data_IF_822980486534
#
_entry.id   IF_822980486534
#
_cell.length_a   1.000
_cell.length_b   1.000
_cell.length_c   1.000
_cell.angle_alpha   90.00
_cell.angle_beta   90.00
_cell.angle_gamma   90.00
#
_symmetry.space_group_name_H-M   'P 1'
#
loop_
_entity.id
_entity.type
_entity.pdbx_description
1 polymer ?
#
# COMPACT_ATOMS: atom_id res chain seq x y z
N UNK A 1 -30.96 -19.45 13.97
CA UNK A 1 -30.18 -18.23 14.02
C UNK A 1 -28.93 -18.23 13.21
N UNK A 2 -29.47 -16.82 12.12
CA UNK A 2 -28.29 -16.69 11.65
C UNK A 2 -27.04 -16.02 11.60
N UNK A 3 -25.70 -17.03 12.20
CA UNK A 3 -24.94 -16.31 12.62
C UNK A 3 -24.39 -15.47 11.43
N UNK A 4 -24.37 -13.78 11.96
CA UNK A 4 -23.45 -12.65 11.05
C UNK A 4 -21.52 -13.06 11.73
N UNK A 5 -21.20 -14.06 11.08
CA UNK A 5 -19.78 -14.31 11.16
C UNK A 5 -19.25 -13.04 10.34
N UNK A 6 -18.34 -12.13 10.71
CA UNK A 6 -17.72 -11.08 10.15
C UNK A 6 -16.99 -11.55 9.16
N UNK A 7 -17.34 -11.13 7.39
CA UNK A 7 -16.66 -12.09 6.69
C UNK A 7 -14.50 -11.22 6.23
N UNK A 8 -14.31 -12.81 6.16
CA UNK A 8 -12.42 -12.40 6.63
C UNK A 8 -12.73 -12.36 4.98
N UNK A 9 -11.67 -11.33 4.42
CA UNK A 9 -11.08 -11.07 3.30
C UNK A 9 -9.16 -11.28 3.48
N UNK A 10 -8.40 -11.80 2.52
CA UNK A 10 -6.94 -11.13 1.99
C UNK A 10 -7.17 -9.66 1.15
N UNK A 11 -6.31 -9.50 1.66
CA UNK A 11 -5.59 -7.28 1.18
C UNK A 11 -4.15 -7.80 0.80
N UNK A 12 -3.73 -7.90 -0.28
CA UNK A 12 -2.55 -7.88 -0.71
C UNK A 12 -1.86 -6.33 -1.48
N UNK A 13 -1.23 -6.06 -0.55
CA UNK A 13 -0.81 -4.19 -0.37
C UNK A 13 0.06 -4.26 -1.72
N UNK A 14 1.24 -4.79 -1.77
CA UNK A 14 2.05 -4.76 -2.57
C UNK A 14 3.24 -6.15 -2.87
N UNK A 15 3.50 -6.09 -4.32
CA UNK A 15 4.05 -7.43 -4.63
C UNK A 15 5.02 -6.73 -5.65
N UNK A 16 6.38 -7.08 -5.35
CA UNK A 16 7.34 -6.34 -6.33
C UNK A 16 8.52 -7.55 -6.18
N UNK A 17 8.70 -8.00 -7.48
CA UNK A 17 9.71 -8.85 -7.68
C UNK A 17 11.11 -7.86 -8.75
N UNK A 18 12.18 -7.87 -7.58
CA UNK A 18 13.49 -6.88 -8.04
C UNK A 18 13.79 -7.29 -9.83
N UNK A 19 14.31 -6.62 -10.76
CA UNK A 19 14.02 -6.92 -11.78
C UNK A 19 14.88 -8.11 -12.41
N UNK A 20 16.14 -8.40 -12.15
CA UNK A 20 16.96 -9.28 -12.54
C UNK A 20 16.31 -10.98 -12.21
N UNK A 21 15.51 -10.45 -11.78
CA UNK A 21 15.01 -11.92 -10.60
C UNK A 21 12.88 -12.10 -11.14
N UNK A 22 12.81 -11.52 -12.09
CA UNK A 22 11.54 -11.64 -12.71
C UNK A 22 11.97 -12.74 -13.73
N UNK A 23 10.54 -13.36 -14.15
CA UNK A 23 10.38 -14.16 -14.71
C UNK A 23 10.57 -15.82 -15.01
N UNK A 24 10.73 -15.95 -13.32
CA UNK A 24 11.65 -16.87 -12.39
C UNK A 24 10.85 -17.87 -11.56
N UNK A 25 9.73 -17.43 -11.76
CA UNK A 25 8.13 -18.16 -11.14
C UNK A 25 7.91 -17.80 -9.26
N UNK A 26 8.98 -16.27 -8.71
CA UNK A 26 9.17 -16.15 -7.79
C UNK A 26 8.04 -15.89 -7.45
N UNK A 27 7.48 -14.59 -7.81
CA UNK A 27 5.90 -14.39 -7.47
C UNK A 27 4.70 -14.88 -7.24
N UNK A 28 5.20 -16.28 -8.41
CA UNK A 28 3.92 -17.03 -7.93
C UNK A 28 4.28 -17.79 -6.80
N UNK A 29 5.55 -18.51 -6.14
CA UNK A 29 5.70 -19.10 -4.95
C UNK A 29 5.28 -17.94 -3.88
N UNK A 30 5.83 -16.83 -3.88
CA UNK A 30 5.06 -15.96 -2.52
C UNK A 30 3.47 -15.65 -2.53
N UNK A 31 3.37 -15.81 -3.55
CA UNK A 31 1.17 -15.68 -3.64
C UNK A 31 0.94 -16.94 -2.89
N UNK A 32 1.14 -18.11 -3.30
CA UNK A 32 1.00 -19.30 -2.91
C UNK A 32 1.19 -19.49 -1.37
N UNK A 33 2.56 -19.02 -0.87
CA UNK A 33 2.65 -18.70 0.42
C UNK A 33 1.52 -18.09 1.21
N UNK A 34 1.61 -16.96 0.44
CA UNK A 34 0.22 -16.33 1.24
C UNK A 34 -0.81 -16.03 1.38
N UNK A 35 -1.40 -17.12 0.37
CA UNK A 35 -2.99 -18.20 0.19
C UNK A 35 -3.13 -18.77 1.63
N UNK A 36 -1.82 -19.45 2.10
CA UNK A 36 -2.30 -20.87 2.73
C UNK A 36 -2.51 -20.13 3.85
N UNK A 37 -1.80 -19.01 4.78
CA UNK A 37 -2.59 -18.55 6.24
C UNK A 37 -3.90 -18.10 5.69
N UNK A 38 -3.89 -16.98 4.99
CA UNK A 38 -5.33 -16.41 4.16
C UNK A 38 -6.76 -17.24 4.58
N UNK A 39 -6.51 -19.16 4.14
CA UNK A 39 -7.62 -19.52 3.91
C UNK A 39 -7.23 -20.32 5.53
N UNK A 40 -6.60 -20.64 5.98
CA UNK A 40 -6.32 -21.00 7.43
C UNK A 40 -7.59 -19.97 8.51
N UNK A 41 -6.74 -18.43 7.90
CA UNK A 41 -7.90 -17.57 8.83
C UNK A 41 -9.07 -17.09 8.70
N UNK A 42 -9.99 -18.01 7.35
CA UNK A 42 -11.20 -18.50 7.06
C UNK A 42 -11.33 -16.90 5.82
N UNK A 43 -10.70 -16.57 5.37
CA UNK A 43 -10.56 -15.77 4.24
C UNK A 43 -11.37 -16.12 2.98
N UNK A 44 -12.35 -15.54 2.19
CA UNK A 44 -13.12 -15.93 1.03
C UNK A 44 -12.36 -15.66 0.05
N UNK A 45 -12.20 -14.43 0.02
CA UNK A 45 -12.02 -13.63 -0.97
C UNK A 45 -10.46 -12.98 -0.81
N UNK A 46 -9.14 -13.19 -1.62
CA UNK A 46 -8.75 -12.25 -1.97
C UNK A 46 -8.58 -10.65 -2.85
N UNK A 47 -7.97 -9.87 -1.91
CA UNK A 47 -8.32 -8.42 -3.38
C UNK A 47 -7.36 -7.81 -3.32
N UNK A 48 -6.60 -7.03 -4.62
CA UNK A 48 -5.68 -6.81 -5.05
C UNK A 48 -6.10 -5.64 -6.26
N UNK A 49 -5.71 -3.86 -5.67
CA UNK A 49 -5.71 -3.30 -6.56
C UNK A 49 -4.17 -2.91 -7.22
N UNK A 50 -4.60 -2.52 -8.23
CA UNK A 50 -3.11 -2.34 -9.15
C UNK A 50 -3.69 -0.86 -10.26
N UNK A 51 -2.46 0.09 -10.38
CA UNK A 51 -2.61 0.96 -11.60
C UNK A 51 -3.14 0.35 -12.75
N UNK A 52 -4.20 0.41 -13.53
CA UNK A 52 -4.58 0.04 -14.98
C UNK A 52 -3.64 -0.14 -15.80
N UNK A 53 -3.21 0.67 -16.00
CA UNK A 53 -1.42 0.98 -16.94
C UNK A 53 0.04 0.14 -16.41
N UNK A 54 -0.62 -0.69 -15.40
CA UNK A 54 0.92 -1.84 -14.58
C UNK A 54 0.27 -3.08 -15.40
N UNK A 55 0.35 -3.50 -16.63
CA UNK A 55 -0.22 -4.22 -17.60
C UNK A 55 0.73 -5.37 -16.90
N UNK A 56 2.14 -5.34 -16.04
CA UNK A 56 2.42 -6.49 -15.60
C UNK A 56 1.94 -8.04 -14.31
N UNK A 57 1.45 -6.23 -13.38
CA UNK A 57 0.68 -6.87 -12.47
C UNK A 57 -0.84 -7.54 -13.15
N UNK A 58 -1.50 -7.14 -14.16
CA UNK A 58 -2.85 -7.76 -14.81
C UNK A 58 -2.16 -8.65 -15.27
N UNK A 59 -1.60 -8.69 -16.12
CA UNK A 59 -0.94 -10.17 -16.69
C UNK A 59 -0.91 -11.47 -15.75
N UNK A 60 0.07 -11.18 -14.76
CA UNK A 60 0.47 -12.26 -13.44
C UNK A 60 -0.71 -12.75 -12.74
N UNK A 61 -2.41 -11.37 -12.11
CA UNK A 61 -2.94 -12.11 -11.91
C UNK A 61 -4.10 -12.58 -12.76
N UNK A 62 -4.51 -12.61 -13.83
CA UNK A 62 -5.75 -12.38 -14.71
C UNK A 62 -5.70 -14.39 -14.99
N UNK A 63 -4.55 -14.72 -15.05
CA UNK A 63 -4.80 -15.68 -15.15
C UNK A 63 -4.50 -17.12 -14.01
N UNK A 64 -4.52 -16.60 -12.59
CA UNK A 64 -4.86 -16.89 -11.40
C UNK A 64 -6.18 -16.77 -10.83
N UNK A 65 -6.97 -16.51 -11.87
CA UNK A 65 -8.75 -16.33 -11.34
C UNK A 65 -9.03 -14.92 -10.45
N UNK A 66 -8.07 -14.18 -10.87
CA UNK A 66 -8.37 -12.79 -10.20
C UNK A 66 -8.99 -11.98 -11.22
N UNK A 67 -10.76 -12.20 -11.34
CA UNK A 67 -11.55 -11.96 -12.02
C UNK A 67 -12.52 -10.52 -12.04
N UNK A 68 -13.17 -9.83 -12.91
CA UNK A 68 -13.78 -8.68 -12.04
C UNK A 68 -13.23 -7.56 -11.88
N UNK A 69 -11.96 -7.19 -12.78
CA UNK A 69 -11.35 -5.99 -12.36
C UNK A 69 -12.15 -4.47 -12.61
N UNK A 70 -12.38 -3.85 -11.53
CA UNK A 70 -13.07 -2.61 -11.48
C UNK A 70 -11.93 -1.70 -11.69
N UNK A 71 -12.03 -0.51 -12.45
CA UNK A 71 -10.93 0.74 -12.51
C UNK A 71 -11.60 2.05 -11.41
N UNK A 72 -10.54 2.12 -10.56
CA UNK A 72 -10.74 3.38 -9.54
C UNK A 72 -10.24 4.26 -9.96
N UNK A 73 -11.04 5.64 -9.82
CA UNK A 73 -10.44 7.00 -10.06
C UNK A 73 -10.00 7.74 -9.03
N UNK A 74 -8.80 7.74 -9.03
CA UNK A 74 -7.88 8.63 -8.21
C UNK A 74 -7.79 10.02 -7.98
N UNK A 75 -8.14 11.16 -7.12
CA UNK A 75 -7.85 12.49 -6.65
C UNK A 75 -6.16 12.27 -6.24
N UNK A 76 -5.90 13.59 -6.73
CA UNK A 76 -4.45 13.79 -6.06
C UNK A 76 -4.35 15.33 -6.12
N UNK A 77 -4.42 15.66 -5.11
CA UNK A 77 -4.33 17.39 -5.21
C UNK A 77 -2.41 17.54 -4.15
N UNK A 78 -1.95 18.28 -4.74
CA UNK A 78 -0.32 19.10 -4.82
C UNK A 78 -0.61 19.91 -3.79
N UNK A 79 -0.51 19.30 -2.33
CA UNK A 79 -0.42 20.51 -1.09
C UNK A 79 0.59 21.25 -1.35
N UNK A 80 1.78 20.86 -1.59
CA UNK A 80 2.87 22.32 -1.61
C UNK A 80 2.82 23.76 -2.31
N UNK A 81 1.38 23.57 -2.94
CA UNK A 81 1.05 24.77 -3.70
C UNK A 81 -0.14 25.49 -2.63
N UNK A 82 -0.86 24.83 -1.66
CA UNK A 82 -1.52 25.69 -0.79
C UNK A 82 -0.63 26.28 -0.10
N UNK A 83 -1.32 27.72 0.18
CA UNK A 83 -0.50 28.49 0.98
C UNK A 83 -0.78 27.94 2.72
N UNK A 84 -1.66 27.45 3.20
CA UNK A 84 -1.01 26.76 4.49
C UNK A 84 -0.44 26.11 4.46
N UNK A 85 0.15 25.80 3.47
CA UNK A 85 2.01 24.40 3.41
C UNK A 85 2.98 25.33 3.94
N UNK A 86 3.26 26.36 3.13
CA UNK A 86 4.32 27.09 3.46
C UNK A 86 4.37 27.69 4.94
N UNK A 87 3.20 28.26 4.93
CA UNK A 87 3.22 29.03 6.69
C UNK A 87 3.14 27.54 7.52
N UNK A 88 2.77 25.99 7.55
CA UNK A 88 3.48 25.39 8.12
C UNK A 88 4.67 24.91 8.27
N UNK A 89 5.14 24.98 7.13
CA UNK A 89 7.29 24.74 7.18
C UNK A 89 7.54 26.05 8.11
N UNK A 90 7.30 27.20 7.65
CA UNK A 90 7.63 28.23 8.40
C UNK A 90 7.40 28.33 10.04
N UNK A 91 5.89 27.83 10.38
CA UNK A 91 6.42 27.54 12.04
C UNK A 91 6.74 26.56 12.58
N UNK A 92 7.01 25.56 11.63
CA UNK A 92 8.20 24.42 12.51
C UNK A 92 9.28 24.76 12.49
N UNK A 93 9.70 25.36 11.62
CA UNK A 93 11.44 25.97 11.39
C UNK A 93 11.61 27.12 12.52
N UNK A 94 10.21 28.19 12.58
CA UNK A 94 10.73 28.68 13.80
C UNK A 94 11.02 28.31 15.19
N UNK A 95 9.52 27.70 15.71
CA UNK A 95 9.74 26.09 16.81
C UNK A 95 10.82 25.91 16.82
N UNK A 96 11.91 25.17 15.91
CA UNK A 96 12.71 24.36 15.72
C UNK A 96 13.91 25.36 16.34
N UNK A 97 14.14 26.68 15.81
CA UNK A 97 15.41 27.30 15.98
C UNK A 97 15.28 28.03 17.68
N UNK A 98 13.51 28.12 17.98
CA UNK A 98 13.37 28.88 19.35
C UNK A 98 13.60 28.02 20.58
N UNK A 99 13.21 26.52 19.88
CA UNK A 99 13.45 25.46 20.87
C UNK A 99 15.73 24.67 21.07
N UNK A 100 16.18 24.91 20.24
CA UNK A 100 17.82 24.98 19.91
C UNK A 100 18.27 25.95 20.65
N UNK A 101 17.84 27.50 20.42
CA UNK A 101 18.39 28.56 21.86
C UNK A 101 17.83 28.37 23.34
N UNK A 102 16.85 27.36 23.19
CA UNK A 102 16.50 26.97 25.07
C UNK A 102 17.63 26.03 25.60
N UNK A 103 18.53 25.21 24.50
CA UNK A 103 19.49 24.11 25.47
C UNK A 103 20.76 25.10 25.81
N UNK A 104 20.94 24.81 27.33
CA UNK A 104 21.45 25.31 28.04
C UNK A 104 23.36 24.09 27.62
N UNK A 105 24.54 24.90 26.97
CA UNK A 105 25.28 24.36 26.39
C UNK A 105 25.58 23.55 27.98
N UNK A 106 25.21 22.21 28.11
CA UNK A 106 26.33 21.29 29.24
C UNK A 106 27.73 21.73 28.72
N UNK A 107 28.14 22.37 29.89
CA UNK A 107 29.59 21.81 30.36
C UNK A 107 30.13 20.91 30.69
#
# INVERSE_FOLDING_TARGET
MISKAPWVYGYMNWLGIHPQYQRRGIADKLVDKLIEPMIEEGARFMLVDTDPANTAAVKFFTPKGFGHPRQHVFFSLNLTKDEIYGRLIAYERDRSERLTYRRPRRR
#
